data_IF_520758734912
#
_entry.id   IF_520758734912
#
_cell.length_a   1.000
_cell.length_b   1.000
_cell.length_c   1.000
_cell.angle_alpha   90.00
_cell.angle_beta   90.00
_cell.angle_gamma   90.00
#
_symmetry.space_group_name_H-M   'P 1'
#
loop_
_entity.id
_entity.type
_entity.pdbx_description
1 polymer ?
#
# COMPACT_ATOMS: atom_id res chain seq x y z
N UNK A 1 -14.94 16.03 -20.16
CA UNK A 1 -15.75 15.04 -19.05
C UNK A 1 -14.73 15.22 -17.77
N UNK A 2 -15.42 15.95 -16.79
CA UNK A 2 -14.06 15.82 -15.32
C UNK A 2 -14.12 14.58 -14.99
N UNK A 3 -13.34 13.60 -15.38
CA UNK A 3 -12.92 12.02 -14.82
C UNK A 3 -13.04 12.36 -13.57
N UNK A 4 -14.18 12.09 -12.68
CA UNK A 4 -13.97 12.26 -11.08
C UNK A 4 -13.47 11.34 -10.96
N UNK A 5 -12.44 11.47 -9.69
CA UNK A 5 -11.67 10.60 -8.88
C UNK A 5 -12.57 9.94 -7.87
N UNK A 6 -13.23 8.51 -7.81
CA UNK A 6 -13.16 7.96 -6.47
C UNK A 6 -11.96 8.51 -5.04
N UNK A 7 -12.27 9.16 -4.30
CA UNK A 7 -11.91 9.49 -2.70
C UNK A 7 -11.02 8.06 -2.64
N UNK A 8 -11.59 6.65 -2.78
CA UNK A 8 -11.46 5.65 -1.93
C UNK A 8 -10.20 5.17 -2.97
N UNK A 9 -10.33 5.32 -4.01
CA UNK A 9 -8.75 4.85 -4.75
C UNK A 9 -7.12 5.52 -3.94
N UNK A 10 -7.38 6.56 -3.24
CA UNK A 10 -6.22 6.84 -2.36
C UNK A 10 -5.94 6.01 -1.09
N UNK A 11 -7.02 5.08 -0.65
CA UNK A 11 -6.87 4.38 0.41
C UNK A 11 -6.31 3.10 -0.36
N UNK A 12 -6.78 2.92 -1.32
CA UNK A 12 -6.33 1.36 -1.83
C UNK A 12 -4.67 1.43 -2.58
N UNK A 13 -4.76 2.94 -2.86
CA UNK A 13 -2.81 2.74 -2.83
C UNK A 13 -1.87 2.56 -1.03
N UNK A 14 -2.68 3.39 -0.36
CA UNK A 14 -2.01 3.43 0.85
C UNK A 14 -1.80 1.46 1.13
N UNK A 15 -2.67 1.07 0.83
CA UNK A 15 -2.82 -0.90 1.12
C UNK A 15 -1.66 -1.07 0.38
N UNK A 16 -1.39 -0.98 -0.93
CA UNK A 16 -0.37 -1.27 -1.94
C UNK A 16 0.74 -0.88 -1.72
N UNK A 17 1.29 0.24 -1.37
CA UNK A 17 2.51 0.70 -0.43
C UNK A 17 2.79 -0.12 0.44
N UNK A 18 1.68 -0.40 1.32
CA UNK A 18 2.13 -0.97 2.91
C UNK A 18 2.45 -2.58 2.45
N UNK A 19 1.63 -3.18 1.39
CA UNK A 19 1.61 -4.78 0.79
C UNK A 19 3.44 -4.86 0.37
N UNK A 20 3.96 -3.80 -0.80
CA UNK A 20 5.06 -3.57 -1.32
C UNK A 20 6.27 -3.82 0.33
N UNK A 21 6.04 -2.83 0.94
CA UNK A 21 6.84 -2.91 2.10
C UNK A 21 7.20 -3.98 2.80
N UNK A 22 6.07 -4.44 3.21
CA UNK A 22 5.92 -6.39 3.87
C UNK A 22 6.71 -7.65 3.21
N UNK A 23 6.74 -7.60 1.83
CA UNK A 23 6.82 -8.37 0.71
C UNK A 23 8.65 -8.11 1.17
N UNK A 24 9.26 -6.53 0.59
CA UNK A 24 10.36 -6.38 1.42
C UNK A 24 11.01 -6.59 2.62
N UNK A 25 10.22 -6.62 3.48
CA UNK A 25 10.51 -7.20 4.83
C UNK A 25 10.78 -8.71 5.38
N UNK A 26 9.77 -9.17 4.19
CA UNK A 26 9.56 -10.80 3.87
C UNK A 26 10.97 -11.66 3.77
N UNK A 27 11.85 -10.48 2.65
CA UNK A 27 13.13 -10.98 2.13
C UNK A 27 14.08 -10.99 3.33
N UNK A 28 14.12 -10.17 4.37
CA UNK A 28 15.04 -10.11 5.35
C UNK A 28 14.42 -11.34 6.84
N UNK A 29 13.26 -11.14 6.64
CA UNK A 29 12.79 -12.28 7.40
C UNK A 29 13.26 -14.21 7.59
N UNK A 30 12.80 -14.05 5.83
CA UNK A 30 13.23 -15.47 5.27
C UNK A 30 14.65 -15.75 5.18
N UNK A 31 15.74 -15.15 5.52
CA UNK A 31 17.21 -14.81 5.88
C UNK A 31 17.68 -14.93 7.60
N UNK A 32 16.44 -14.46 7.96
CA UNK A 32 16.13 -14.81 10.05
C UNK A 32 15.72 -16.17 9.75
N UNK A 33 14.92 -17.25 9.54
CA UNK A 33 14.79 -18.06 9.02
C UNK A 33 15.73 -19.29 8.69
N UNK A 34 16.57 -18.59 8.06
CA UNK A 34 17.66 -19.44 7.35
C UNK A 34 19.00 -19.64 8.20
N UNK A 35 18.90 -18.67 9.16
CA UNK A 35 19.82 -18.50 9.45
C UNK A 35 19.45 -19.33 11.07
N UNK A 36 18.29 -19.67 11.49
CA UNK A 36 17.82 -20.68 12.43
C UNK A 36 18.11 -21.56 12.43
N UNK A 37 17.23 -21.96 11.24
CA UNK A 37 16.77 -23.57 10.52
C UNK A 37 18.10 -24.71 10.59
N UNK A 38 19.47 -23.54 10.23
CA UNK A 38 20.39 -24.66 10.40
C UNK A 38 21.06 -25.21 11.62
N UNK A 39 20.62 -24.92 12.42
CA UNK A 39 20.83 -25.83 13.78
C UNK A 39 19.61 -27.01 14.01
N UNK A 40 18.30 -26.84 13.51
CA UNK A 40 17.33 -27.72 13.88
C UNK A 40 16.69 -28.33 12.19
N UNK A 41 16.65 -29.54 12.16
CA UNK A 41 16.00 -30.16 10.88
C UNK A 41 14.32 -29.67 10.87
N UNK A 42 13.50 -29.18 11.71
CA UNK A 42 12.79 -28.61 11.77
C UNK A 42 12.15 -27.47 10.87
N UNK A 43 12.60 -26.94 9.67
CA UNK A 43 13.06 -25.43 9.11
C UNK A 43 13.75 -26.38 7.67
N UNK A 44 13.41 -27.94 7.37
CA UNK A 44 14.58 -28.19 5.90
C UNK A 44 14.14 -28.07 4.90
N UNK A 45 12.99 -27.44 4.74
CA UNK A 45 12.23 -26.76 3.64
C UNK A 45 12.51 -25.33 3.28
N UNK A 46 12.31 -24.85 4.36
CA UNK A 46 13.00 -23.16 3.80
C UNK A 46 14.60 -22.80 3.69
N UNK A 47 15.49 -23.82 4.49
CA UNK A 47 16.88 -23.88 3.62
C UNK A 47 17.08 -24.24 2.41
N UNK A 48 16.23 -25.29 1.65
CA UNK A 48 16.46 -25.76 0.21
C UNK A 48 15.44 -24.88 -0.67
N UNK A 49 15.05 -24.29 0.01
CA UNK A 49 13.57 -23.07 -1.03
C UNK A 49 13.98 -21.51 -0.60
N UNK A 50 15.12 -21.36 -0.07
CA UNK A 50 15.24 -20.02 0.30
C UNK A 50 15.83 -18.79 -0.92
N UNK A 51 16.23 -19.82 -2.02
CA UNK A 51 16.27 -18.75 -2.87
C UNK A 51 14.98 -18.44 -3.57
N UNK A 52 14.21 -19.36 -3.44
CA UNK A 52 12.38 -18.92 -4.24
C UNK A 52 12.04 -18.75 -3.55
N UNK A 53 11.56 -18.33 -2.23
CA UNK A 53 11.04 -17.75 -1.44
C UNK A 53 11.39 -15.94 -0.90
N UNK A 54 12.82 -15.68 -1.30
CA UNK A 54 12.91 -14.42 -0.85
C UNK A 54 12.93 -13.98 -2.63
N UNK A 55 13.42 -14.77 -3.72
CA UNK A 55 13.29 -14.16 -4.97
C UNK A 55 11.75 -13.96 -5.36
N UNK A 56 10.97 -15.00 -4.80
CA UNK A 56 9.03 -14.83 -5.08
C UNK A 56 8.61 -13.52 -4.32
N UNK A 57 9.63 -13.27 -2.79
CA UNK A 57 8.89 -12.34 -2.26
C UNK A 57 9.21 -10.56 -2.08
N UNK A 58 10.77 -10.59 -2.96
CA UNK A 58 11.00 -9.94 -3.81
C UNK A 58 10.54 -8.99 -4.91
N UNK A 59 10.13 -10.12 -5.86
CA UNK A 59 9.32 -10.23 -7.20
C UNK A 59 8.10 -9.41 -7.03
N UNK A 60 7.30 -10.32 -6.19
CA UNK A 60 5.83 -9.50 -5.55
C UNK A 60 6.04 -8.08 -4.74
N UNK A 61 7.13 -7.82 -4.09
CA UNK A 61 7.04 -6.65 -3.89
C UNK A 61 7.58 -5.49 -4.66
N UNK A 62 8.42 -5.62 -6.00
CA UNK A 62 8.18 -4.93 -6.72
C UNK A 62 7.17 -5.07 -7.52
N UNK A 63 6.35 -5.82 -7.92
CA UNK A 63 4.93 -5.73 -8.28
C UNK A 63 4.29 -4.80 -7.62
N UNK A 64 3.94 -4.93 -6.39
CA UNK A 64 3.07 -3.69 -5.70
C UNK A 64 3.82 -2.47 -5.74
N UNK A 65 4.84 -1.98 -5.55
CA UNK A 65 5.82 -1.04 -5.77
C UNK A 65 5.13 -0.30 -7.41
N UNK A 66 5.26 -1.25 -8.43
CA UNK A 66 4.73 -0.52 -9.92
C UNK A 66 3.67 -0.16 -9.74
N UNK A 67 2.87 -1.20 -9.34
CA UNK A 67 1.30 -0.73 -9.84
C UNK A 67 0.43 0.02 -8.41
N UNK A 68 1.54 0.11 -7.72
CA UNK A 68 1.27 1.26 -6.45
C UNK A 68 1.59 3.18 -7.27
N UNK A 69 2.65 2.72 -8.06
CA UNK A 69 3.24 3.81 -8.51
C UNK A 69 2.25 4.22 -9.60
N UNK A 70 2.10 3.44 -10.80
CA UNK A 70 1.21 3.26 -11.95
C UNK A 70 -0.61 4.53 -11.30
N UNK A 71 -0.97 3.86 -10.22
CA UNK A 71 -1.99 4.16 -9.72
C UNK A 71 -2.09 5.68 -9.25
N UNK A 72 -0.68 5.64 -8.11
CA UNK A 72 -0.20 7.19 -7.71
C UNK A 72 -0.29 8.35 -9.12
N UNK A 73 0.49 7.51 -9.92
CA UNK A 73 0.92 8.79 -11.03
C UNK A 73 -0.58 9.07 -12.00
N UNK A 74 -1.40 8.23 -11.99
CA UNK A 74 -3.02 8.23 -12.51
C UNK A 74 -3.87 9.15 -11.67
N UNK A 75 -3.45 8.53 -10.73
CA UNK A 75 -4.73 10.03 -9.54
C UNK A 75 -4.11 11.10 -9.70
N UNK A 76 -2.65 11.23 -9.53
CA UNK A 76 -2.08 12.77 -9.47
C UNK A 76 -2.41 13.43 -11.19
N UNK A 77 -2.54 12.88 -12.04
CA UNK A 77 -2.89 13.24 -13.17
C UNK A 77 -4.16 13.43 -13.73
N UNK A 78 -5.34 12.95 -12.82
CA UNK A 78 -6.88 13.39 -12.74
C UNK A 78 -7.22 14.35 -11.66
N UNK A 79 -6.15 14.17 -10.61
CA UNK A 79 -6.31 15.38 -9.61
C UNK A 79 -6.43 16.90 -10.12
N UNK A 80 -5.58 16.82 -11.13
CA UNK A 80 -4.85 18.50 -11.60
C UNK A 80 -4.41 19.34 -10.55
N UNK A 81 -3.79 18.73 -9.72
CA UNK A 81 -2.87 19.10 -8.06
C UNK A 81 -1.31 19.46 -9.22
N UNK A 82 -1.25 20.43 -8.62
CA UNK A 82 0.59 20.69 -8.98
C UNK A 82 1.20 21.26 -7.77
N UNK A 83 1.98 20.17 -7.89
CA UNK A 83 2.73 19.72 -7.00
C UNK A 83 3.68 21.01 -6.60
N UNK A 84 4.30 21.23 -5.49
CA UNK A 84 5.46 22.28 -5.06
C UNK A 84 6.31 21.95 -4.66
N UNK A 85 6.98 22.07 -5.09
CA UNK A 85 9.05 21.61 -4.48
C UNK A 85 9.61 21.21 -3.38
N UNK A 86 8.85 21.56 -2.26
CA UNK A 86 8.84 20.08 -1.54
C UNK A 86 8.52 18.48 -1.49
N UNK A 87 6.88 19.04 -2.02
CA UNK A 87 6.62 17.52 -2.32
C UNK A 87 7.21 16.85 -3.29
N UNK A 88 7.55 17.48 -4.94
CA UNK A 88 8.48 17.01 -5.99
C UNK A 88 9.18 16.75 -5.27
N UNK A 89 10.16 16.95 -4.22
CA UNK A 89 11.53 16.46 -3.48
C UNK A 89 11.33 15.38 -2.13
N UNK A 90 10.31 15.41 -1.93
CA UNK A 90 9.37 14.11 -0.48
C UNK A 90 9.23 13.12 -1.54
N UNK A 91 8.37 13.09 -2.93
CA UNK A 91 8.22 11.78 -3.94
C UNK A 91 9.92 11.33 -4.41
N UNK A 92 10.79 12.66 -4.69
CA UNK A 92 11.83 12.01 -5.25
C UNK A 92 12.68 11.11 -3.96
N UNK A 93 12.84 11.42 -2.83
CA UNK A 93 12.91 10.68 -1.56
C UNK A 93 12.31 9.47 -1.34
N UNK A 94 11.30 9.59 -1.50
CA UNK A 94 10.25 8.52 -1.39
C UNK A 94 10.71 7.21 -2.42
N UNK A 95 11.18 7.39 -3.85
CA UNK A 95 11.07 6.62 -4.48
C UNK A 95 12.28 6.40 -5.09
N UNK A 96 13.70 6.96 -4.54
CA UNK A 96 15.39 6.87 -4.11
C UNK A 96 15.00 5.92 -2.49
N UNK A 97 14.60 6.22 -1.58
CA UNK A 97 14.34 5.37 -0.35
C UNK A 97 13.70 3.62 -0.73
N UNK A 98 12.93 3.88 -1.95
CA UNK A 98 12.10 2.38 -2.45
C UNK A 98 13.09 1.10 -3.19
N UNK A 99 13.81 2.32 -3.91
CA UNK A 99 14.98 1.59 -4.59
C UNK A 99 15.92 1.07 -3.80
N UNK A 100 16.56 1.92 -2.91
CA UNK A 100 17.56 1.82 -1.98
C UNK A 100 17.05 0.02 -1.15
N UNK A 101 15.72 -0.06 -0.72
CA UNK A 101 15.20 -1.15 -0.35
C UNK A 101 15.22 -2.65 -0.96
N UNK A 102 15.56 -2.04 -2.22
CA UNK A 102 15.22 -3.02 -3.25
C UNK A 102 16.87 -3.57 -3.53
N UNK A 103 18.00 -2.81 -3.29
CA UNK A 103 19.41 -3.14 -3.34
C UNK A 103 19.56 -3.69 -1.97
N UNK A 104 19.14 -3.38 -0.39
CA UNK A 104 19.48 -3.59 0.65
C UNK A 104 18.86 -5.53 0.10
N UNK A 105 17.36 -5.51 -0.64
CA UNK A 105 16.88 -6.97 -0.60
C UNK A 105 17.72 -8.02 -1.00
N UNK A 106 18.44 -7.44 -2.40
CA UNK A 106 19.21 -8.24 -3.45
C UNK A 106 21.01 -8.65 -2.55
N UNK A 107 21.07 -7.45 -1.88
CA UNK A 107 22.36 -7.51 -0.77
C UNK A 107 22.25 -9.02 0.13
N UNK A 108 20.78 -8.83 1.04
CA UNK A 108 20.42 -9.73 1.87
C UNK A 108 20.24 -11.06 0.89
N UNK A 109 19.93 -11.45 0.11
CA UNK A 109 19.16 -12.77 -0.77
C UNK A 109 21.13 -13.58 -1.60
N UNK A 110 21.60 -12.46 -1.83
CA UNK A 110 22.98 -13.00 -2.45
C UNK A 110 24.30 -13.16 -1.37
N UNK A 111 24.38 -12.61 -0.31
CA UNK A 111 24.93 -12.89 0.87
C UNK A 111 25.42 -13.83 1.72
N UNK A 112 24.52 -14.89 1.54
CA UNK A 112 24.54 -16.21 2.27
C UNK A 112 25.62 -17.14 1.47
N UNK A 113 25.76 -16.72 0.24
CA UNK A 113 26.61 -17.61 -0.27
C UNK A 113 28.48 -17.63 0.26
N UNK A 114 28.64 -16.49 0.73
CA UNK A 114 29.88 -15.72 0.88
C UNK A 114 30.32 -15.40 2.09
N UNK A 115 29.37 -16.21 3.40
CA UNK A 115 29.22 -15.84 4.94
C UNK A 115 29.05 -17.11 5.68
N UNK A 116 29.39 -16.80 6.73
CA UNK A 116 29.12 -17.54 7.62
C UNK A 116 27.39 -17.02 8.32
N UNK A 117 27.13 -18.17 9.09
CA UNK A 117 25.67 -17.84 9.59
C UNK A 117 25.56 -16.88 10.65
N UNK A 118 26.04 -16.23 11.46
CA UNK A 118 25.83 -15.57 12.67
C UNK A 118 26.16 -14.00 12.01
N UNK A 119 27.18 -13.57 11.31
CA UNK A 119 27.15 -12.89 10.15
C UNK A 119 25.83 -12.68 9.19
N UNK A 120 25.58 -13.77 8.75
CA UNK A 120 23.81 -13.52 7.77
C UNK A 120 22.80 -13.48 8.79
N UNK A 121 22.74 -13.79 9.99
CA UNK A 121 21.96 -13.23 10.86
C UNK A 121 21.55 -11.52 11.32
N UNK A 122 23.30 -11.55 11.92
CA UNK A 122 22.98 -10.44 12.16
C UNK A 122 22.92 -8.94 11.01
N UNK A 123 23.69 -9.73 9.73
CA UNK A 123 22.98 -8.57 8.53
C UNK A 123 21.89 -8.42 8.20
N UNK A 124 21.09 -9.73 8.28
CA UNK A 124 19.18 -9.96 8.32
C UNK A 124 18.75 -8.82 9.27
N UNK A 125 18.93 -9.25 10.90
CA UNK A 125 18.54 -7.83 11.23
C UNK A 125 19.08 -6.82 11.52
N UNK A 126 19.78 -6.24 11.10
CA UNK A 126 19.99 -5.11 10.70
C UNK A 126 19.45 -3.97 9.51
N UNK A 127 19.46 -5.19 8.54
CA UNK A 127 18.83 -4.14 7.07
C UNK A 127 17.37 -4.30 7.45
N UNK A 128 16.51 -5.34 8.50
CA UNK A 128 15.33 -5.68 8.70
C UNK A 128 14.71 -4.19 9.62
N UNK A 129 15.51 -4.04 10.50
CA UNK A 129 15.43 -2.35 10.90
C UNK A 129 15.77 -1.23 10.46
N UNK A 130 16.67 -1.26 9.50
CA UNK A 130 16.76 -0.36 8.70
C UNK A 130 15.63 -0.23 7.19
N UNK A 131 15.29 -0.95 7.15
CA UNK A 131 14.23 -1.23 6.16
C UNK A 131 12.48 -0.98 6.98
N UNK A 132 12.70 -1.28 8.38
CA UNK A 132 11.37 -0.79 8.77
C UNK A 132 11.24 0.86 9.10
N UNK A 133 12.48 1.24 9.69
CA UNK A 133 12.38 3.08 9.51
C UNK A 133 12.62 3.65 8.13
N UNK A 134 12.81 2.87 6.79
CA UNK A 134 12.86 3.30 5.88
C UNK A 134 11.09 3.30 5.02
N UNK A 135 10.24 2.19 5.31
CA UNK A 135 9.03 2.40 5.37
C UNK A 135 8.47 3.55 6.07
N UNK A 136 8.70 3.75 7.12
CA UNK A 136 8.00 4.47 8.02
C UNK A 136 8.53 5.56 7.32
N UNK A 137 9.46 6.25 7.25
CA UNK A 137 9.52 7.50 6.64
C UNK A 137 9.78 7.58 5.08
N UNK A 138 8.87 6.92 4.33
CA UNK A 138 8.09 6.53 2.95
C UNK A 138 6.37 6.73 3.27
N UNK A 139 6.37 5.99 4.08
CA UNK A 139 4.55 6.02 4.50
C UNK A 139 4.48 7.55 4.90
N UNK A 140 5.38 8.26 5.78
CA UNK A 140 5.02 9.69 6.43
C UNK A 140 5.25 10.63 5.40
N UNK A 141 6.22 10.05 4.43
CA UNK A 141 6.36 10.87 3.13
C UNK A 141 5.37 11.07 2.05
N UNK A 142 4.77 9.61 1.78
CA UNK A 142 3.79 9.46 0.96
C UNK A 142 2.40 10.28 1.67
N UNK A 143 1.69 9.99 2.74
CA UNK A 143 0.51 10.35 3.61
C UNK A 143 0.79 12.46 3.85
N UNK A 144 1.81 12.75 3.88
CA UNK A 144 2.29 14.47 3.31
C UNK A 144 1.72 14.83 2.13
N UNK A 145 2.30 14.47 1.16
CA UNK A 145 1.61 14.57 -0.43
C UNK A 145 0.47 14.21 -0.79
N UNK A 146 -0.13 13.22 -0.37
CA UNK A 146 -0.99 12.76 -0.30
C UNK A 146 -2.59 13.11 0.21
N UNK A 147 -2.36 14.13 1.19
CA UNK A 147 -3.70 14.77 2.46
C UNK A 147 -3.87 15.79 1.40
N UNK A 148 -2.65 16.36 0.71
CA UNK A 148 -3.08 18.16 0.27
C UNK A 148 -3.87 17.98 -1.17
N UNK A 149 -3.60 16.31 -1.84
CA UNK A 149 -4.36 16.35 -3.06
C UNK A 149 -5.50 15.70 -2.67
N UNK A 150 -5.77 14.60 -1.56
CA UNK A 150 -7.05 14.06 -1.81
C UNK A 150 -8.03 15.13 -1.01
N UNK A 151 -7.72 16.54 -0.29
CA UNK A 151 -8.28 17.35 0.40
C UNK A 151 -9.45 18.24 -1.06
N UNK A 152 -8.53 18.22 -1.80
CA UNK A 152 -9.14 18.68 -3.01
C UNK A 152 -9.96 17.63 -3.94
N UNK A 153 -9.82 16.59 -3.64
CA UNK A 153 -10.40 15.52 -4.62
C UNK A 153 -11.62 15.64 -3.49
N UNK A 154 -11.53 15.43 -2.27
CA UNK A 154 -13.07 15.27 -1.56
C UNK A 154 -13.84 16.66 -1.73
N UNK A 155 -13.26 17.90 -2.24
CA UNK A 155 -13.71 18.96 -1.83
C UNK A 155 -14.74 19.26 -3.57
N UNK A 156 -14.00 18.75 -4.79
CA UNK A 156 -14.40 18.84 -6.02
C UNK A 156 -15.40 17.28 -6.18
N UNK A 157 -15.49 16.35 -5.32
CA UNK A 157 -16.42 15.32 -5.49
C UNK A 157 -17.86 15.45 -4.88
N UNK A 158 -17.43 15.86 -3.24
CA UNK A 158 -18.98 16.68 -2.53
C UNK A 158 -19.80 17.61 -3.10
N UNK A 159 -18.88 18.70 -3.65
CA UNK A 159 -19.74 19.91 -4.44
C UNK A 159 -20.27 19.63 -5.38
N UNK A 160 -19.92 18.33 -6.56
CA UNK A 160 -20.40 18.57 -7.59
C UNK A 160 -21.69 16.76 -7.49
N UNK A 161 -21.70 16.33 -6.06
CA UNK A 161 -22.95 15.73 -5.89
C UNK A 161 -24.03 16.39 -5.31
N UNK A 162 -23.86 17.94 -4.45
CA UNK A 162 -24.63 18.87 -3.98
C UNK A 162 -25.39 19.11 -5.44
N UNK A 163 -24.68 19.84 -6.32
CA UNK A 163 -25.02 20.07 -7.72
C UNK A 163 -26.34 18.89 -8.41
N UNK A 164 -25.62 18.02 -8.54
CA UNK A 164 -26.58 16.84 -8.96
C UNK A 164 -27.46 16.68 -8.68
N UNK A 165 -27.63 16.51 -6.86
CA UNK A 165 -29.24 17.02 -6.62
C UNK A 165 -29.70 17.90 -6.58
N UNK A 166 -29.17 18.82 -6.45
CA UNK A 166 -29.84 19.93 -6.68
C UNK A 166 -30.80 20.50 -8.27
N UNK A 167 -30.32 19.63 -9.24
CA UNK A 167 -30.71 19.40 -10.49
C UNK A 167 -31.48 18.69 -11.09
N UNK A 168 -31.49 17.78 -10.60
CA UNK A 168 -32.66 16.48 -10.15
C UNK A 168 -34.02 17.15 -10.29
N UNK A 169 -34.92 16.85 -11.18
CA UNK A 169 -36.27 17.40 -10.88
C UNK A 169 -36.68 16.95 -9.27
N UNK A 170 -37.42 17.45 -8.57
CA UNK A 170 -38.56 16.65 -7.65
C UNK A 170 -39.08 15.74 -8.64
N UNK A 171 -38.89 14.72 -8.56
CA UNK A 171 -40.00 13.84 -9.55
C UNK A 171 -40.53 13.70 -8.16
N UNK A 172 -41.97 14.01 -8.11
CA UNK A 172 -43.16 13.98 -7.10
C UNK A 172 -43.31 13.15 -6.46
N UNK A 173 -43.13 13.39 -5.05
CA UNK A 173 -43.65 11.73 -4.37
C UNK A 173 -44.88 11.17 -5.01
N UNK A 174 -45.25 9.72 -5.30
CA UNK A 174 -45.99 8.66 -5.30
C UNK A 174 -45.11 7.55 -5.40
N UNK A 175 -45.58 7.19 -4.53
CA UNK A 175 -45.01 5.53 -4.71
C UNK A 175 -44.10 4.81 -3.77
N UNK A 176 -43.84 5.89 -2.58
CA UNK A 176 -43.35 5.14 -1.02
C UNK A 176 -43.75 4.78 0.16
N UNK A 177 -45.38 5.37 0.04
CA UNK A 177 -46.83 5.19 0.97
C UNK A 177 -47.31 4.04 0.48
N UNK A 178 -47.08 3.29 -0.38
CA UNK A 178 -48.17 2.32 -0.80
C UNK A 178 -47.17 0.35 -0.05
N UNK A 179 -45.70 0.86 0.10
CA UNK A 179 -45.00 -0.63 0.72
C UNK A 179 -45.11 -0.73 2.14
N UNK A 180 -45.58 0.13 3.21
CA UNK A 180 -45.40 0.21 4.16
C UNK A 180 -46.97 -0.18 4.76
N UNK A 181 -47.83 0.20 3.92
CA UNK A 181 -49.14 -0.62 4.28
C UNK A 181 -49.94 -1.75 4.91
N UNK A 182 -48.57 -2.94 4.40
CA UNK A 182 -49.06 -4.00 4.97
C UNK A 182 -48.10 -5.05 5.13
N UNK A 183 -47.07 -4.79 5.97
CA UNK A 183 -46.32 -5.14 7.06
C UNK A 183 -46.75 -5.31 8.30
N UNK A 184 -47.33 -6.32 8.61
CA UNK A 184 -47.61 -6.52 10.46
C UNK A 184 -46.02 -6.28 10.83
N UNK A 185 -45.68 -5.55 11.76
CA UNK A 185 -44.03 -5.71 12.37
C UNK A 185 -44.01 -6.67 13.09
N UNK A 186 -43.06 -7.60 13.01
CA UNK A 186 -43.02 -9.18 13.21
C UNK A 186 -42.29 -8.59 15.22
N UNK A 187 -41.70 -7.64 15.52
CA UNK A 187 -41.37 -7.18 16.86
C UNK A 187 -42.17 -6.72 17.61
N UNK A 188 -43.63 -6.15 17.54
CA UNK A 188 -44.86 -6.00 18.42
C UNK A 188 -45.74 -7.06 18.50
N UNK A 189 -45.43 -8.04 19.64
CA UNK A 189 -45.88 -8.40 20.64
C UNK A 189 -47.43 -8.34 20.55
N UNK A 190 -48.23 -8.59 20.70
CA UNK A 190 -49.57 -8.30 20.95
C UNK A 190 -49.58 -7.84 22.72
#
# INVERSE_FOLDING_TARGET
MKNQINPKSYILSKYLLTFAMMFFYLVSFWAILKGIGQNKNDLHYIQENYYLLTGLSLFIGIIFISVYTLIRYNLHKKSGYKFNKKEINKIFISIGLMCLMVVISILVITFPSYTSKTVLMSLAIVTTIIKIIIGFVVSIFETMVRTQEQAIVNKTWFNNDDLKSRNQPKDSGENTSELFKNSSNPFMED
#
